data_IF_154985961325
#
_entry.id   IF_154985961325
#
_cell.length_a   1.000
_cell.length_b   1.000
_cell.length_c   1.000
_cell.angle_alpha   90.00
_cell.angle_beta   90.00
_cell.angle_gamma   90.00
#
_symmetry.space_group_name_H-M   'P 1'
#
loop_
_entity.id
_entity.type
_entity.pdbx_description
1 polymer ?
#
# COMPACT_ATOMS: atom_id res chain seq x y z
N UNK A 1 -18.85 -13.53 21.07
CA UNK A 1 -17.27 -14.11 21.37
C UNK A 1 -17.06 -12.34 21.09
N UNK A 2 -15.69 -12.03 21.71
CA UNK A 2 -14.88 -10.88 21.43
C UNK A 2 -14.24 -10.32 20.45
N UNK A 3 -14.82 -9.25 19.79
CA UNK A 3 -13.65 -9.15 18.89
C UNK A 3 -12.33 -9.61 18.81
N UNK A 4 -11.50 -9.30 19.53
CA UNK A 4 -9.92 -9.64 20.25
C UNK A 4 -10.03 -11.12 19.89
N UNK A 5 -11.36 -11.84 20.21
CA UNK A 5 -10.92 -13.33 19.87
C UNK A 5 -11.60 -13.78 19.03
N UNK A 6 -12.04 -12.66 18.18
CA UNK A 6 -12.25 -13.32 16.63
C UNK A 6 -10.60 -12.70 15.56
N UNK A 7 -9.89 -12.02 15.71
CA UNK A 7 -9.13 -11.81 15.68
C UNK A 7 -7.70 -12.49 15.26
N UNK A 8 -7.84 -13.30 16.63
CA UNK A 8 -6.72 -14.41 16.84
C UNK A 8 -7.25 -16.04 16.18
N UNK A 9 -8.45 -15.89 15.98
CA UNK A 9 -8.87 -17.30 15.36
C UNK A 9 -9.02 -17.29 13.67
N UNK A 10 -8.47 -15.98 13.36
CA UNK A 10 -8.46 -15.23 11.56
C UNK A 10 -7.65 -15.43 11.71
N UNK A 11 -6.23 -14.96 12.71
CA UNK A 11 -4.61 -14.82 12.55
C UNK A 11 -4.63 -16.65 12.43
N UNK A 12 -4.71 -16.71 13.17
CA UNK A 12 -4.33 -18.71 13.66
C UNK A 12 -5.04 -19.44 12.74
N UNK A 13 -5.87 -19.23 11.52
CA UNK A 13 -6.35 -19.90 10.39
C UNK A 13 -5.48 -19.74 9.72
N UNK A 14 -5.21 -18.51 9.02
CA UNK A 14 -4.21 -17.86 8.25
C UNK A 14 -3.04 -18.45 8.16
N UNK A 15 -2.58 -18.30 9.57
CA UNK A 15 -1.25 -19.13 9.64
C UNK A 15 -1.10 -20.62 9.33
N UNK A 16 -2.02 -21.75 9.45
CA UNK A 16 -2.04 -22.82 9.20
C UNK A 16 -1.96 -22.90 7.80
N UNK A 17 -2.25 -21.97 6.78
CA UNK A 17 -2.67 -21.85 5.40
C UNK A 17 -1.17 -22.37 4.55
N UNK A 18 -1.36 -23.54 4.02
CA UNK A 18 -0.16 -23.88 3.22
C UNK A 18 1.14 -22.50 2.52
N UNK A 19 0.28 -21.59 1.96
CA UNK A 19 0.67 -20.57 1.44
C UNK A 19 1.10 -19.15 2.60
N UNK A 20 0.80 -19.36 3.95
CA UNK A 20 0.95 -18.01 4.93
C UNK A 20 2.10 -17.08 4.57
N UNK A 21 3.02 -17.49 4.27
CA UNK A 21 4.19 -16.17 4.18
C UNK A 21 3.68 -15.55 3.08
N UNK A 22 2.93 -15.80 1.85
CA UNK A 22 2.57 -15.41 0.51
C UNK A 22 0.92 -14.43 1.63
N UNK A 23 0.08 -15.27 2.34
CA UNK A 23 -0.65 -14.43 2.88
C UNK A 23 0.02 -13.36 3.95
N UNK A 24 0.57 -13.34 4.73
CA UNK A 24 1.31 -12.29 5.88
C UNK A 24 1.99 -11.01 4.80
N UNK A 25 2.98 -11.40 3.62
CA UNK A 25 3.15 -10.64 2.62
C UNK A 25 1.82 -9.38 1.96
N UNK A 26 0.87 -10.69 1.60
CA UNK A 26 -0.39 -9.78 1.10
C UNK A 26 -0.51 -8.56 1.97
N UNK A 27 -1.12 -9.06 2.95
CA UNK A 27 -1.75 -8.26 4.40
C UNK A 27 -0.70 -7.34 4.61
N UNK A 28 0.59 -7.91 4.71
CA UNK A 28 1.56 -6.59 5.32
C UNK A 28 1.84 -5.43 4.45
N UNK A 29 1.75 -5.58 3.01
CA UNK A 29 1.70 -4.68 1.90
C UNK A 29 0.13 -3.87 1.97
N UNK A 30 -0.79 -4.57 2.11
CA UNK A 30 -1.76 -3.84 2.68
C UNK A 30 -1.83 -2.74 3.31
N UNK A 31 -1.08 -2.87 4.50
CA UNK A 31 -1.44 -2.18 6.16
C UNK A 31 -0.09 -1.26 5.43
N UNK A 32 0.64 -1.32 5.10
CA UNK A 32 1.89 -0.55 4.91
C UNK A 32 2.36 -0.19 3.72
N UNK A 33 2.04 -0.27 2.68
CA UNK A 33 2.18 -0.08 1.47
C UNK A 33 2.86 -0.39 0.84
N UNK A 34 3.92 -1.23 1.37
CA UNK A 34 5.55 -1.74 0.89
C UNK A 34 5.67 -3.03 1.02
N UNK A 35 6.40 -3.02 0.08
CA UNK A 35 6.65 -5.01 0.18
C UNK A 35 8.05 -5.69 0.39
N UNK A 36 7.72 -6.42 1.60
CA UNK A 36 8.76 -7.07 2.32
C UNK A 36 9.28 -8.24 1.61
N UNK A 37 10.51 -8.32 1.54
CA UNK A 37 11.09 -9.36 0.54
C UNK A 37 11.98 -10.13 2.03
N UNK A 38 12.00 -9.79 3.10
CA UNK A 38 12.65 -10.92 3.97
C UNK A 38 11.76 -11.52 4.28
N UNK A 39 11.47 -12.88 4.64
CA UNK A 39 11.03 -13.34 5.10
C UNK A 39 11.01 -13.91 6.92
N UNK A 40 12.19 -13.92 7.25
CA UNK A 40 12.15 -13.52 8.80
C UNK A 40 11.03 -12.85 9.30
N UNK A 41 11.20 -11.66 8.92
CA UNK A 41 10.34 -10.61 9.00
C UNK A 41 9.07 -11.13 9.01
N UNK A 42 8.22 -10.83 7.65
CA UNK A 42 7.10 -11.94 7.82
C UNK A 42 6.65 -13.13 8.60
N UNK A 43 7.34 -14.25 8.98
CA UNK A 43 7.59 -14.90 10.34
C UNK A 43 7.05 -14.01 11.39
N UNK A 44 8.28 -13.55 11.82
CA UNK A 44 8.36 -12.99 13.36
C UNK A 44 7.06 -12.09 13.27
N UNK A 45 6.38 -11.15 12.41
CA UNK A 45 5.06 -10.33 12.36
C UNK A 45 3.99 -11.02 13.45
N UNK A 46 3.78 -10.30 14.14
CA UNK A 46 2.18 -10.54 14.31
C UNK A 46 1.40 -10.26 13.44
N UNK A 47 0.42 -11.97 13.29
CA UNK A 47 -0.72 -11.36 11.94
C UNK A 47 -1.63 -11.43 12.58
N UNK A 48 -2.16 -11.57 13.90
CA UNK A 48 -3.47 -10.68 14.84
C UNK A 48 -3.61 -9.41 14.57
N UNK A 49 -2.17 -8.75 15.30
CA UNK A 49 -1.88 -7.41 14.99
C UNK A 49 -2.05 -6.63 13.85
N UNK A 50 -1.65 -7.39 12.45
CA UNK A 50 -1.88 -6.70 11.22
C UNK A 50 -3.05 -6.62 10.74
N UNK A 51 -3.95 -7.72 11.04
CA UNK A 51 -5.48 -7.78 11.11
C UNK A 51 -6.37 -6.54 11.43
N UNK A 52 -5.76 -6.87 12.67
CA UNK A 52 -6.21 -5.47 13.68
C UNK A 52 -6.44 -4.10 12.91
N UNK A 53 -4.83 -3.62 12.31
CA UNK A 53 -4.68 -2.35 11.97
C UNK A 53 -5.66 -2.54 10.40
N UNK A 54 -5.67 -3.71 9.09
CA UNK A 54 -5.92 -3.71 8.51
C UNK A 54 -7.47 -3.53 8.70
N UNK A 55 -8.19 -3.83 9.67
CA UNK A 55 -9.51 -3.58 10.14
C UNK A 55 -10.00 -2.13 10.94
N UNK A 56 -8.87 -1.46 11.40
CA UNK A 56 -9.43 0.11 11.73
C UNK A 56 -9.38 0.42 10.97
N UNK A 57 -8.23 0.32 9.24
CA UNK A 57 -8.11 1.59 8.36
C UNK A 57 -8.65 1.33 7.05
N UNK A 58 -10.11 -0.05 7.45
CA UNK A 58 -10.87 0.24 6.39
C UNK A 58 -12.21 -0.12 7.27
N UNK A 59 -13.25 1.00 7.00
CA UNK A 59 -14.70 0.24 7.57
C UNK A 59 -15.43 -0.67 7.05
N UNK A 60 -15.01 -1.09 5.80
CA UNK A 60 -15.78 -1.92 4.68
C UNK A 60 -14.94 -3.16 4.01
N UNK A 61 -15.54 -3.98 4.19
CA UNK A 61 -14.41 -5.51 3.69
C UNK A 61 -14.46 -4.82 2.14
N UNK A 62 -15.44 -4.37 1.41
CA UNK A 62 -15.37 -3.91 -0.05
C UNK A 62 -13.90 -3.07 -0.02
N UNK A 63 -13.50 -1.90 1.06
CA UNK A 63 -12.47 -1.28 1.29
C UNK A 63 -11.06 -2.07 1.18
N UNK A 64 -11.80 -3.45 1.87
CA UNK A 64 -10.05 -4.56 2.32
C UNK A 64 -9.80 -4.83 0.63
N UNK A 65 -11.15 -5.33 0.13
CA UNK A 65 -11.08 -5.98 -1.31
C UNK A 65 -10.33 -5.26 -2.01
N UNK A 66 -10.35 -4.10 -2.66
CA UNK A 66 -10.27 -3.04 -3.48
C UNK A 66 -8.54 -2.63 -3.08
N UNK A 67 -8.15 -2.30 -1.21
CA UNK A 67 -7.18 -2.52 -1.02
C UNK A 67 -6.16 -3.67 -1.72
N UNK A 68 -6.23 -5.03 -1.25
CA UNK A 68 -5.83 -5.75 -1.31
C UNK A 68 -5.46 -6.18 -3.60
N UNK A 69 -6.25 -6.03 -4.07
CA UNK A 69 -6.40 -6.18 -5.51
C UNK A 69 -5.65 -5.11 -5.77
N UNK A 70 -5.67 -3.70 -5.70
CA UNK A 70 -4.54 -2.93 -5.77
C UNK A 70 -3.36 -3.06 -6.00
N UNK A 71 -3.11 -3.99 -4.66
CA UNK A 71 -1.57 -4.33 -4.41
C UNK A 71 -1.51 -5.65 -5.17
N UNK A 72 -2.32 -6.58 -5.88
CA UNK A 72 -2.04 -7.74 -6.40
C UNK A 72 -1.77 -7.05 -8.08
N UNK A 73 -2.53 -5.96 -8.28
CA UNK A 73 -2.07 -5.06 -9.74
C UNK A 73 -0.82 -5.14 -10.12
N UNK A 74 -0.08 -4.92 -9.14
CA UNK A 74 1.15 -4.41 -8.97
C UNK A 74 2.00 -5.56 -9.63
N UNK A 75 1.34 -6.77 -9.10
CA UNK A 75 2.45 -7.85 -8.54
C UNK A 75 2.49 -9.00 -10.16
N UNK A 76 3.88 -9.46 -10.38
CA UNK A 76 3.70 -10.52 -11.71
C UNK A 76 2.79 -11.70 -11.46
N UNK A 77 2.86 -12.47 -10.16
CA UNK A 77 2.07 -14.04 -10.12
C UNK A 77 0.76 -13.34 -9.67
N UNK A 78 -0.51 -12.60 -10.28
CA UNK A 78 -0.97 -12.06 -10.00
C UNK A 78 -2.59 -12.89 -10.03
N UNK A 79 -2.65 -14.01 -10.32
CA UNK A 79 -3.52 -15.26 -10.37
C UNK A 79 -3.61 -16.23 -8.92
N UNK A 80 -1.94 -16.00 -8.55
CA UNK A 80 -1.51 -17.04 -7.47
C UNK A 80 -2.16 -15.92 -6.06
N UNK A 81 -1.78 -14.72 -6.29
CA UNK A 81 -2.29 -13.40 -5.12
C UNK A 81 -3.69 -13.66 -4.78
N UNK A 82 -4.33 -13.16 -6.10
CA UNK A 82 -6.04 -13.12 -6.12
C UNK A 82 -6.47 -14.53 -5.45
N UNK A 83 -5.73 -15.67 -5.48
CA UNK A 83 -6.71 -16.51 -4.54
C UNK A 83 -6.08 -16.57 -3.25
N UNK A 84 -5.02 -16.30 -2.51
CA UNK A 84 -5.14 -15.81 -1.60
C UNK A 84 -5.95 -14.67 -1.14
N UNK A 85 -6.23 -14.18 -1.82
CA UNK A 85 -6.68 -12.43 -1.36
C UNK A 85 -8.15 -13.02 -1.15
N UNK A 86 -9.09 -13.90 -1.81
CA UNK A 86 -10.09 -14.52 -1.53
C UNK A 86 -10.13 -15.05 -0.64
N UNK A 87 -9.38 -15.66 -0.30
CA UNK A 87 -8.97 -16.78 1.09
C UNK A 87 -9.29 -15.28 2.43
N UNK A 88 -8.26 -14.07 2.53
CA UNK A 88 -8.20 -13.55 3.56
C UNK A 88 -9.47 -12.66 3.31
N UNK A 89 -10.20 -12.15 2.38
CA UNK A 89 -11.54 -11.69 2.72
C UNK A 89 -12.71 -12.63 3.00
N UNK A 90 -12.84 -13.81 2.52
CA UNK A 90 -13.37 -14.75 3.00
C UNK A 90 -13.64 -14.78 4.97
N UNK A 91 -12.17 -14.94 5.26
CA UNK A 91 -11.65 -14.96 6.55
C UNK A 91 -12.03 -13.32 7.10
N UNK A 92 -11.98 -12.82 6.72
CA UNK A 92 -12.13 -11.42 7.31
C UNK A 92 -13.49 -10.71 7.51
N UNK A 93 -14.57 -10.94 6.59
CA UNK A 93 -15.98 -11.19 6.53
C UNK A 93 -16.73 -10.85 7.43
N UNK A 94 -17.03 -11.93 8.48
CA UNK A 94 -17.28 -12.09 10.01
C UNK A 94 -16.67 -10.73 10.88
N UNK A 95 -16.02 -9.83 10.94
CA UNK A 95 -15.29 -9.12 11.26
C UNK A 95 -16.29 -7.64 10.70
N UNK A 96 -16.82 -7.66 10.15
CA UNK A 96 -17.73 -7.06 8.99
C UNK A 96 -19.04 -6.65 9.45
N UNK A 97 -19.83 -8.08 9.54
CA UNK A 97 -20.90 -8.32 9.57
C UNK A 97 -21.30 -8.24 11.23
N UNK A 98 -20.64 -8.35 11.97
CA UNK A 98 -20.63 -7.95 13.45
C UNK A 98 -21.20 -6.68 13.38
N UNK A 99 -20.08 -5.99 12.78
CA UNK A 99 -20.39 -4.16 13.13
C UNK A 99 -21.36 -3.65 12.32
N UNK A 100 -22.26 -4.11 11.06
CA UNK A 100 -23.09 -3.40 10.47
C UNK A 100 -24.47 -3.50 11.21
N UNK A 101 -24.51 -4.75 11.79
CA UNK A 101 -25.59 -4.59 12.79
C UNK A 101 -26.06 -3.43 14.19
N UNK A 102 -25.14 -2.41 14.08
CA UNK A 102 -25.10 -1.48 14.60
C UNK A 102 -25.30 0.22 13.72
N UNK A 103 -25.85 0.12 12.61
CA UNK A 103 -26.46 2.08 12.17
C UNK A 103 -27.75 1.54 11.16
N UNK A 104 -28.65 2.54 11.57
CA UNK A 104 -29.68 2.48 10.02
C UNK A 104 -28.97 3.95 9.41
N UNK A 105 -29.01 3.86 8.27
CA UNK A 105 -29.17 5.14 7.29
C UNK A 105 -30.26 6.01 7.25
N UNK A 106 -30.03 7.14 7.23
CA UNK A 106 -29.87 7.62 5.75
C UNK A 106 -28.86 9.42 6.05
N UNK A 107 -28.12 9.56 4.97
CA UNK A 107 -28.64 10.77 4.10
C UNK A 107 -28.43 12.41 4.83
N UNK A 108 -27.33 13.32 4.06
CA UNK A 108 -27.44 14.29 3.96
C UNK A 108 -26.14 14.76 3.69
N UNK A 109 -25.38 15.43 3.02
CA UNK A 109 -25.67 15.91 1.61
C UNK A 109 -25.68 17.72 2.40
N UNK A 110 -24.52 17.90 1.98
CA UNK A 110 -23.79 19.25 1.73
C UNK A 110 -22.79 19.62 1.49
N UNK A 111 -22.64 20.39 0.35
CA UNK A 111 -20.95 21.31 -0.28
C UNK A 111 -20.91 22.85 0.27
N UNK A 112 -20.19 22.25 0.53
CA UNK A 112 -19.48 23.82 1.09
C UNK A 112 -17.53 24.20 0.30
N UNK A 113 -17.85 25.01 -0.95
CA UNK A 113 -16.80 25.91 -1.32
C UNK A 113 -15.49 26.80 -0.40
N UNK A 114 -14.39 27.34 -0.81
CA UNK A 114 -13.85 28.38 -0.90
C UNK A 114 -12.46 28.25 -0.11
N UNK A 115 -11.02 28.40 -0.23
CA UNK A 115 -11.04 29.48 -0.83
C UNK A 115 -9.78 29.58 -1.42
N UNK A 116 -9.28 30.13 -2.56
CA UNK A 116 -8.41 30.90 -3.13
C UNK A 116 -7.25 31.72 -2.31
N UNK A 117 -6.28 30.93 -2.36
CA UNK A 117 -4.65 31.97 -2.24
C UNK A 117 -3.33 31.51 -2.83
N UNK A 118 -3.47 32.93 -3.49
CA UNK A 118 -2.46 32.94 -4.36
C UNK A 118 -0.96 33.67 -3.75
N UNK A 119 0.31 33.00 -3.70
CA UNK A 119 1.04 33.75 -3.51
C UNK A 119 2.36 33.46 -3.95
N UNK A 120 2.53 34.32 -5.10
CA UNK A 120 3.85 35.20 -5.33
C UNK A 120 4.55 34.71 -5.23
N UNK A 121 5.66 33.77 -6.31
CA UNK A 121 7.06 33.82 -7.03
C UNK A 121 8.32 34.09 -6.28
N UNK A 122 8.56 33.19 -5.68
CA UNK A 122 10.38 33.18 -5.65
C UNK A 122 11.18 32.90 -6.81
N UNK A 123 11.65 33.46 -7.69
CA UNK A 123 12.57 32.47 -8.49
C UNK A 123 14.30 33.39 -8.36
N UNK A 124 14.90 32.86 -7.81
CA UNK A 124 16.70 33.31 -7.69
C UNK A 124 17.76 32.68 -9.19
N UNK A 125 17.22 33.68 -9.86
CA UNK A 125 18.48 33.54 -11.26
C UNK A 125 18.93 32.56 -11.04
N UNK A 126 19.06 31.33 -12.34
CA UNK A 126 20.13 30.30 -12.39
C UNK A 126 21.20 30.63 -13.37
N UNK A 127 22.60 30.88 -12.78
CA UNK A 127 23.80 30.94 -13.63
C UNK A 127 24.77 30.57 -13.06
N UNK A 128 24.62 29.21 -12.24
CA UNK A 128 26.28 28.32 -12.80
C UNK A 128 25.72 26.67 -12.16
N UNK A 129 25.79 26.12 -12.95
CA UNK A 129 25.72 24.77 -12.87
C UNK A 129 25.79 24.46 -11.36
N UNK A 130 24.89 24.36 -10.98
CA UNK A 130 25.48 23.41 -9.19
C UNK A 130 26.31 22.20 -9.31
N UNK A 131 27.02 22.20 -8.43
CA UNK A 131 27.51 20.52 -8.68
C UNK A 131 26.40 19.43 -8.49
N UNK A 132 25.10 19.55 -7.78
CA UNK A 132 24.32 18.62 -8.26
C UNK A 132 23.82 18.77 -9.94
N UNK A 133 23.75 19.29 -10.50
CA UNK A 133 23.67 19.60 -12.27
C UNK A 133 24.45 18.86 -12.92
N UNK A 134 25.47 18.84 -12.54
CA UNK A 134 27.07 18.47 -12.97
C UNK A 134 26.57 16.71 -12.52
N UNK A 135 26.16 16.05 -11.54
CA UNK A 135 26.46 15.00 -11.42
C UNK A 135 25.04 14.78 -11.90
N UNK A 136 23.97 15.15 -11.60
CA UNK A 136 22.50 14.32 -12.84
C UNK A 136 22.68 14.39 -13.97
N UNK A 137 23.41 15.65 -14.78
CA UNK A 137 23.72 15.60 -16.24
C UNK A 137 24.74 14.26 -16.45
N UNK A 138 25.36 13.70 -15.94
CA UNK A 138 26.51 12.65 -15.38
C UNK A 138 25.96 11.59 -15.30
N UNK A 139 24.96 11.24 -14.59
CA UNK A 139 23.81 10.37 -14.12
C UNK A 139 22.88 9.66 -15.16
N UNK A 140 22.51 11.10 -15.67
CA UNK A 140 21.44 10.29 -17.29
C UNK A 140 22.04 10.16 -18.46
N UNK A 141 23.41 10.39 -18.49
CA UNK A 141 24.21 10.05 -19.51
C UNK A 141 24.94 8.30 -19.30
N UNK A 142 24.22 7.62 -18.40
CA UNK A 142 24.98 6.62 -18.07
C UNK A 142 23.84 5.14 -18.80
N UNK A 143 24.56 4.56 -19.26
CA UNK A 143 23.63 3.34 -19.70
C UNK A 143 22.33 2.71 -18.99
N UNK A 144 22.42 2.54 -17.93
CA UNK A 144 21.35 2.57 -16.78
C UNK A 144 20.51 3.66 -16.55
N UNK A 145 20.57 4.55 -16.90
CA UNK A 145 20.20 6.03 -16.46
C UNK A 145 18.31 5.71 -15.85
N UNK A 146 18.01 4.57 -16.45
CA UNK A 146 16.53 4.34 -15.60
C UNK A 146 16.41 3.57 -14.18
N UNK A 147 17.56 2.91 -14.28
CA UNK A 147 17.79 1.89 -13.20
C UNK A 147 18.21 3.32 -12.15
N UNK A 148 19.01 3.62 -12.43
CA UNK A 148 19.39 4.98 -11.94
C UNK A 148 18.51 5.95 -11.01
N UNK A 149 17.53 6.40 -12.31
CA UNK A 149 16.79 7.06 -11.76
C UNK A 149 15.48 6.58 -11.25
N UNK A 150 15.06 5.00 -11.03
CA UNK A 150 14.49 4.49 -10.46
C UNK A 150 14.66 3.92 -8.72
N UNK A 151 16.32 4.00 -8.39
CA UNK A 151 16.83 4.00 -7.41
C UNK A 151 16.69 4.86 -6.67
N UNK A 152 16.84 6.47 -7.52
CA UNK A 152 16.88 7.71 -6.24
C UNK A 152 15.46 7.50 -6.28
N UNK A 153 14.65 7.69 -7.27
CA UNK A 153 12.95 7.51 -7.02
C UNK A 153 12.58 6.91 -5.88
N UNK A 154 13.12 5.26 -5.43
CA UNK A 154 12.77 4.69 -4.30
C UNK A 154 13.76 4.95 -3.49
N UNK A 155 14.88 5.25 -3.12
CA UNK A 155 15.42 5.99 -1.90
C UNK A 155 14.31 7.41 -1.40
N UNK A 156 14.32 8.41 -2.20
CA UNK A 156 13.42 9.28 -2.06
C UNK A 156 12.09 9.04 -1.26
N UNK A 157 11.34 8.42 -2.13
CA UNK A 157 9.52 8.28 -1.84
C UNK A 157 9.32 6.68 -0.93
N UNK A 158 10.68 6.01 -1.17
CA UNK A 158 10.28 4.78 -0.21
C UNK A 158 9.13 3.84 -1.39
N UNK A 159 9.84 4.31 -2.66
CA UNK A 159 8.46 3.73 -3.22
C UNK A 159 9.17 2.84 -4.44
N UNK A 160 8.69 1.55 -4.85
CA UNK A 160 9.36 0.84 -5.60
C UNK A 160 8.51 0.92 -6.73
N UNK A 161 8.38 1.09 -7.98
CA UNK A 161 7.81 1.37 -8.51
C UNK A 161 8.26 0.31 -10.17
N UNK A 162 7.39 -0.70 -10.68
CA UNK A 162 7.79 -1.75 -11.58
C UNK A 162 7.33 -0.56 -12.77
N UNK A 163 6.57 -0.07 -13.11
CA UNK A 163 6.17 0.63 -14.11
C UNK A 163 7.26 1.61 -14.23
N UNK A 164 7.65 1.49 -15.58
CA UNK A 164 9.01 2.79 -16.30
C UNK A 164 8.11 3.82 -16.73
N UNK A 165 6.86 3.43 -17.13
CA UNK A 165 6.27 4.70 -17.68
C UNK A 165 5.68 6.08 -17.00
N UNK A 166 5.33 6.56 -15.88
CA UNK A 166 5.21 7.66 -15.08
C UNK A 166 6.39 8.44 -15.24
N UNK A 167 8.02 7.25 -15.45
CA UNK A 167 9.46 8.00 -15.12
C UNK A 167 9.66 8.90 -16.79
N UNK A 168 9.21 8.74 -17.59
CA UNK A 168 9.32 9.15 -19.06
C UNK A 168 9.00 9.96 -19.46
N UNK A 169 7.65 10.53 -18.26
CA UNK A 169 6.38 11.77 -18.45
C UNK A 169 7.65 13.02 -17.69
N UNK A 170 8.79 13.16 -16.94
CA UNK A 170 9.29 13.84 -16.21
C UNK A 170 10.92 13.47 -16.84
#
# INVERSE_FOLDING_TARGET
MSVATLLDEIATHLDQHENQVRIRKLIFCACYNRWENNQSILLNLDLAGLISRLYQQHTSIENVTETLYSVIQKLNRKTKYSQLANVIIEQLKPLYEEDKTAQPDPENGEQTQFLTRETTQFFPNLSAPSPLDAIAESLDQHDQSLRIRKLLFCACYNHWENNVQPLLTL
#
